data_IF_552441300487
#
_entry.id   IF_552441300487
#
_cell.length_a   1.000
_cell.length_b   1.000
_cell.length_c   1.000
_cell.angle_alpha   90.00
_cell.angle_beta   90.00
_cell.angle_gamma   90.00
#
_symmetry.space_group_name_H-M   'P 1'
#
loop_
_entity.id
_entity.type
_entity.pdbx_description
1 polymer ?
#
# COMPACT_ATOMS: atom_id res chain seq x y z
N UNK A 1 -0.68 -7.51 -10.62
CA UNK A 1 -1.47 -7.67 -9.36
C UNK A 1 -1.20 -7.23 -8.28
N UNK A 2 -1.70 -6.69 -7.35
CA UNK A 2 -1.80 -5.63 -6.13
C UNK A 2 -2.14 -5.82 -5.13
N UNK A 3 -1.80 -6.08 -3.79
CA UNK A 3 -2.32 -5.95 -2.45
C UNK A 3 -2.00 -4.56 -2.03
N UNK A 4 -3.05 -3.97 -1.30
CA UNK A 4 -3.32 -2.12 -1.21
C UNK A 4 -3.21 -2.53 0.78
N UNK A 5 -2.53 -1.95 1.57
CA UNK A 5 -2.47 -2.26 2.88
C UNK A 5 -2.83 -0.72 3.35
N UNK A 6 -3.87 -0.69 4.49
CA UNK A 6 -4.06 1.07 4.79
C UNK A 6 -3.64 1.08 6.47
N UNK A 7 -2.85 1.87 6.46
CA UNK A 7 -2.64 2.26 7.95
C UNK A 7 -1.62 1.30 8.00
N UNK A 8 -0.69 1.31 9.23
CA UNK A 8 0.62 0.70 9.84
C UNK A 8 0.00 -0.76 10.54
N UNK A 9 -0.73 -0.91 10.95
CA UNK A 9 -1.37 -2.56 11.65
C UNK A 9 -1.66 -3.70 10.69
N UNK A 10 -2.16 -2.78 9.52
CA UNK A 10 -2.88 -4.37 8.47
C UNK A 10 -1.50 -4.27 7.92
N UNK A 11 -0.55 -3.31 7.38
CA UNK A 11 0.90 -3.78 7.00
C UNK A 11 1.38 -4.46 7.68
N UNK A 12 1.46 -4.46 8.94
CA UNK A 12 2.19 -5.21 9.56
C UNK A 12 1.87 -7.06 10.22
N UNK A 13 0.17 -6.70 10.24
CA UNK A 13 -0.07 -8.16 9.84
C UNK A 13 0.46 -8.97 8.83
N UNK A 14 0.59 -8.59 7.44
CA UNK A 14 0.31 -9.15 6.00
C UNK A 14 1.90 -9.26 6.01
N UNK A 15 3.05 -8.51 6.60
CA UNK A 15 4.34 -9.01 6.46
C UNK A 15 4.98 -9.78 7.74
N UNK A 16 3.80 -10.24 9.04
CA UNK A 16 4.34 -11.13 9.52
C UNK A 16 3.70 -12.61 8.63
N UNK A 17 3.15 -12.63 7.56
CA UNK A 17 2.83 -13.81 7.20
C UNK A 17 3.57 -13.60 5.74
N UNK A 18 4.11 -12.85 5.25
CA UNK A 18 4.96 -12.52 4.05
C UNK A 18 6.16 -12.14 4.16
N UNK A 19 6.86 -12.72 4.02
CA UNK A 19 8.86 -11.94 3.53
C UNK A 19 8.61 -11.14 3.20
N UNK A 20 8.10 -9.93 3.30
CA UNK A 20 8.01 -8.36 2.21
C UNK A 20 8.63 -7.54 3.14
N UNK A 21 9.65 -6.75 2.35
CA UNK A 21 9.89 -5.56 2.87
C UNK A 21 9.27 -4.40 3.48
N UNK A 22 9.31 -3.47 4.46
CA UNK A 22 8.09 -2.93 4.68
C UNK A 22 8.06 -1.39 3.46
N UNK A 23 7.27 -1.36 2.98
CA UNK A 23 7.19 -0.34 1.50
C UNK A 23 6.49 1.00 2.86
N UNK A 24 7.14 2.54 2.44
CA UNK A 24 6.57 3.91 2.79
C UNK A 24 5.59 4.15 2.24
N UNK A 25 4.81 4.63 3.70
CA UNK A 25 3.15 5.31 3.09
C UNK A 25 3.45 6.35 1.82
N UNK A 26 2.16 5.42 0.90
CA UNK A 26 2.34 6.32 -0.76
C UNK A 26 3.72 5.35 -1.14
N UNK A 27 4.01 4.50 -0.88
CA UNK A 27 5.05 3.50 -1.84
C UNK A 27 4.34 2.07 -1.86
N UNK A 28 5.22 1.70 -3.18
CA UNK A 28 5.39 0.24 -3.01
C UNK A 28 6.55 -0.81 -2.63
N UNK A 29 6.11 -1.89 -2.77
CA UNK A 29 7.59 -2.75 -2.77
C UNK A 29 7.08 -4.23 -3.36
N UNK A 30 8.04 -4.62 -5.09
CA UNK A 30 7.60 -6.20 -5.74
C UNK A 30 8.00 -6.84 -4.55
N UNK A 31 7.27 -8.39 -4.40
CA UNK A 31 7.85 -9.45 -3.78
C UNK A 31 7.04 -10.73 -4.20
N UNK A 32 8.06 -11.89 -4.31
CA UNK A 32 7.26 -13.18 -5.12
C UNK A 32 6.40 -13.52 -3.84
N UNK A 33 5.46 -14.15 -4.33
CA UNK A 33 4.34 -15.27 -3.68
C UNK A 33 3.55 -16.31 -4.16
N UNK A 34 4.17 -17.24 -4.00
CA UNK A 34 3.64 -18.99 -4.79
C UNK A 34 4.20 -18.74 -6.60
N UNK A 35 4.85 -17.88 -6.39
CA UNK A 35 5.69 -17.83 -7.90
C UNK A 35 5.08 -17.16 -8.99
N UNK A 36 4.31 -16.01 -7.93
CA UNK A 36 3.49 -14.99 -8.84
C UNK A 36 4.03 -13.22 -8.08
N UNK A 37 4.77 -12.32 -9.16
CA UNK A 37 5.37 -11.29 -8.68
C UNK A 37 4.16 -10.64 -8.05
N UNK A 38 4.32 -9.66 -7.15
CA UNK A 38 3.01 -9.07 -6.72
C UNK A 38 3.76 -7.65 -6.10
N UNK A 39 3.09 -6.66 -5.88
CA UNK A 39 3.06 -5.67 -5.62
C UNK A 39 2.65 -4.90 -3.97
N UNK A 40 2.99 -4.71 -3.28
CA UNK A 40 2.65 -4.47 -2.29
C UNK A 40 2.75 -2.96 -1.63
N UNK A 41 1.48 -2.07 -1.78
CA UNK A 41 1.56 -1.10 -1.14
C UNK A 41 1.29 -0.40 -0.14
N UNK A 42 1.81 0.80 0.79
CA UNK A 42 1.25 0.71 2.10
C UNK A 42 0.39 1.83 1.78
N UNK A 43 -1.12 2.25 1.98
CA UNK A 43 -1.42 3.42 1.93
C UNK A 43 -1.56 4.20 2.65
N UNK A 44 -1.95 5.32 3.18
CA UNK A 44 -2.48 5.61 5.08
C UNK A 44 -3.86 5.17 4.81
N UNK A 45 -4.11 5.48 6.67
CA UNK A 45 -5.69 5.01 6.49
C UNK A 45 -6.72 5.64 6.38
N UNK A 46 -7.31 4.89 5.74
CA UNK A 46 -8.81 5.63 4.98
C UNK A 46 -9.81 6.27 5.82
N UNK A 47 -9.86 6.01 7.31
CA UNK A 47 -10.28 5.99 8.53
C UNK A 47 -10.12 7.97 8.76
N UNK A 48 -11.26 8.46 9.15
CA UNK A 48 -11.51 9.85 9.38
C UNK A 48 -10.48 10.51 10.36
N UNK A 49 -10.17 9.58 11.28
CA UNK A 49 -9.52 9.73 12.72
C UNK A 49 -8.19 9.81 11.82
N UNK A 50 -7.94 9.59 11.00
CA UNK A 50 -6.06 9.82 10.49
C UNK A 50 -6.07 11.23 10.11
N UNK A 51 -5.11 11.97 10.65
CA UNK A 51 -4.84 13.74 10.93
C UNK A 51 -3.97 13.63 9.30
N UNK A 52 -4.85 13.47 8.38
CA UNK A 52 -4.20 13.75 6.95
C UNK A 52 -5.11 14.78 6.42
N UNK A 53 -5.10 15.94 5.54
CA UNK A 53 -6.08 16.04 4.81
C UNK A 53 -6.25 15.35 3.66
N UNK A 54 -8.06 15.27 3.85
CA UNK A 54 -8.48 14.19 2.42
C UNK A 54 -8.15 14.18 0.89
N UNK A 55 -7.37 15.80 0.87
CA UNK A 55 -7.11 15.68 -0.71
C UNK A 55 -5.41 14.86 -0.34
N UNK A 56 -4.88 15.10 0.62
CA UNK A 56 -3.49 14.43 0.60
C UNK A 56 -3.87 12.96 0.90
N UNK A 57 -4.92 12.44 1.28
CA UNK A 57 -5.12 10.97 1.43
C UNK A 57 -5.38 10.83 -0.24
N UNK A 58 -6.65 11.22 -0.98
CA UNK A 58 -6.49 11.17 -2.45
C UNK A 58 -5.50 11.06 -3.52
N UNK A 59 -4.42 12.04 -3.09
CA UNK A 59 -3.55 12.13 -3.77
C UNK A 59 -2.51 10.99 -3.73
N UNK A 60 -2.78 10.42 -2.49
CA UNK A 60 -1.80 8.85 -2.21
C UNK A 60 -2.17 7.23 -2.94
N UNK A 61 -4.09 8.12 -3.06
CA UNK A 61 -4.61 6.57 -4.11
C UNK A 61 -4.44 7.21 -5.26
N UNK A 62 -4.87 8.06 -5.65
CA UNK A 62 -4.17 8.17 -7.37
C UNK A 62 -3.33 8.42 -7.90
N UNK A 63 -1.92 8.34 -7.10
CA UNK A 63 -1.01 8.29 -7.83
C UNK A 63 -0.53 6.28 -7.84
N UNK A 64 -1.02 6.02 -6.96
CA UNK A 64 -1.41 4.33 -6.46
C UNK A 64 -1.64 4.13 -7.65
N UNK A 65 -3.03 4.31 -8.12
CA UNK A 65 -3.68 3.79 -9.45
C UNK A 65 -3.28 4.40 -10.58
N UNK A 66 -2.57 5.11 -11.02
CA UNK A 66 -1.80 5.58 -12.03
C UNK A 66 -0.85 4.75 -11.86
N UNK A 67 0.52 4.33 -11.12
CA UNK A 67 0.90 3.38 -11.28
C UNK A 67 0.68 2.14 -11.09
N UNK A 68 -0.53 1.43 -10.68
CA UNK A 68 -0.88 0.49 -11.23
C UNK A 68 -1.90 -0.34 -12.46
N UNK A 69 -2.18 0.91 -13.15
CA UNK A 69 -2.87 0.90 -13.97
C UNK A 69 -2.07 1.34 -15.66
N UNK A 70 -1.31 1.64 -15.24
CA UNK A 70 -0.06 2.60 -16.17
C UNK A 70 -0.56 3.99 -17.00
N UNK A 71 -1.11 4.81 -16.67
CA UNK A 71 -2.10 5.89 -17.10
C UNK A 71 -1.29 6.79 -16.66
#
# INVERSE_FOLDING_TARGET
HAIVTTGQKATDTLRAHFAVAEPKVGQYVDFEFEGRNMRLYRMPSSSRAYPLALEKKAAFYRTMLECELDI
#
